data_IF_051280868720
#
_entry.id   IF_051280868720
#
_cell.length_a   1.000
_cell.length_b   1.000
_cell.length_c   1.000
_cell.angle_alpha   90.00
_cell.angle_beta   90.00
_cell.angle_gamma   90.00
#
_symmetry.space_group_name_H-M   'P 1'
#
loop_
_entity.id
_entity.type
_entity.pdbx_description
1 polymer ?
#
# COMPACT_ATOMS: atom_id res chain seq x y z
N UNK A 1 -8.63 -18.08 10.30
CA UNK A 1 -8.09 -16.50 10.13
C UNK A 1 -8.87 -16.14 8.93
N UNK A 2 -9.71 -15.00 8.94
CA UNK A 2 -9.85 -14.56 7.56
C UNK A 2 -9.03 -13.24 6.66
N UNK A 3 -8.91 -12.90 5.74
CA UNK A 3 -8.14 -11.93 4.73
C UNK A 3 -9.04 -10.83 4.76
N UNK A 4 -8.13 -9.38 5.64
CA UNK A 4 -9.13 -8.19 5.24
C UNK A 4 -8.49 -7.54 4.07
N UNK A 5 -9.71 -6.94 3.71
CA UNK A 5 -9.24 -6.21 2.25
C UNK A 5 -9.69 -4.67 2.08
N UNK A 6 -9.24 -3.87 1.74
CA UNK A 6 -9.89 -2.36 2.09
C UNK A 6 -9.88 -1.85 0.93
N UNK A 7 -10.87 -1.14 0.45
CA UNK A 7 -10.50 0.07 -1.45
C UNK A 7 -9.79 0.46 -1.41
N UNK A 8 -8.66 0.42 -2.28
CA UNK A 8 -7.46 1.65 -2.30
C UNK A 8 -7.45 2.29 -3.48
N UNK A 9 -7.65 3.39 -3.44
CA UNK A 9 -7.47 3.96 -4.44
C UNK A 9 -5.67 4.93 -4.86
N UNK A 10 -5.31 4.38 -5.70
CA UNK A 10 -4.03 4.57 -6.08
C UNK A 10 -4.19 6.35 -7.29
N UNK A 11 -3.75 7.11 -6.80
CA UNK A 11 -2.87 8.15 -8.21
C UNK A 11 -1.77 9.00 -7.75
N UNK A 12 -1.30 9.41 -9.31
CA UNK A 12 0.22 9.94 -9.32
C UNK A 12 -0.10 11.70 -8.16
N UNK A 13 0.96 11.59 -7.41
CA UNK A 13 1.45 12.90 -6.35
C UNK A 13 1.13 13.78 -7.72
N UNK A 14 1.96 13.97 -8.86
CA UNK A 14 1.76 14.82 -10.00
C UNK A 14 0.60 15.33 -10.37
N UNK A 15 -0.49 14.71 -9.90
CA UNK A 15 -2.09 15.09 -10.52
C UNK A 15 -1.92 13.44 -11.64
N UNK A 16 -3.02 14.37 -12.35
CA UNK A 16 -3.85 13.42 -13.55
C UNK A 16 -5.08 12.96 -13.21
N UNK A 17 -5.55 12.49 -14.32
CA UNK A 17 -7.16 11.52 -14.28
C UNK A 17 -6.80 10.02 -13.94
N UNK A 18 -5.69 9.86 -14.28
CA UNK A 18 -6.14 8.17 -14.16
C UNK A 18 -5.67 7.63 -12.90
N UNK A 19 -6.23 6.39 -12.45
CA UNK A 19 -6.01 6.03 -11.38
C UNK A 19 -6.23 4.50 -11.18
N UNK A 20 -6.22 3.83 -10.00
CA UNK A 20 -5.54 1.97 -10.16
C UNK A 20 -6.75 2.01 -8.41
N UNK A 21 -7.88 1.85 -8.89
CA UNK A 21 -8.71 1.42 -7.58
C UNK A 21 -9.42 -0.19 -7.34
N UNK A 22 -8.42 -0.55 -6.77
CA UNK A 22 -9.55 -2.22 -5.95
C UNK A 22 -9.47 -2.18 -4.55
N UNK A 23 -9.69 -3.46 -4.35
CA UNK A 23 -9.94 -3.65 -3.02
C UNK A 23 -8.44 -4.35 -3.01
N UNK A 24 -7.62 -3.88 -1.79
CA UNK A 24 -6.55 -4.26 -1.76
C UNK A 24 -5.92 -5.46 -0.35
N UNK A 25 -5.03 -6.46 -0.54
CA UNK A 25 -5.24 -7.21 0.86
C UNK A 25 -4.37 -6.20 1.47
N UNK A 26 -4.82 -6.54 3.24
CA UNK A 26 -4.48 -5.66 4.42
C UNK A 26 -3.00 -6.78 4.96
N UNK A 27 -1.99 -5.98 5.01
CA UNK A 27 -1.14 -7.31 5.12
C UNK A 27 -0.36 -6.13 6.33
N UNK A 28 -0.58 -6.84 7.52
CA UNK A 28 0.36 -5.80 9.09
C UNK A 28 1.77 -6.21 9.21
N UNK A 29 2.04 -7.85 8.45
CA UNK A 29 3.38 -8.23 8.03
C UNK A 29 4.08 -7.48 7.28
N UNK A 30 3.84 -6.48 6.12
CA UNK A 30 4.89 -6.19 5.53
C UNK A 30 4.91 -4.41 5.78
N UNK A 31 5.67 -4.04 5.69
CA UNK A 31 6.17 -2.41 5.86
C UNK A 31 5.50 -1.25 5.05
N UNK A 32 5.95 -2.07 3.58
CA UNK A 32 5.50 -1.32 2.39
C UNK A 32 4.82 -1.78 1.63
N UNK A 33 3.56 -0.68 0.77
CA UNK A 33 2.81 -1.49 0.41
C UNK A 33 3.13 -1.87 -1.25
N UNK A 34 2.52 -3.09 -1.64
CA UNK A 34 2.82 -3.51 -3.25
C UNK A 34 2.06 -3.39 -4.27
N UNK A 35 2.87 -3.18 -5.26
CA UNK A 35 1.75 -2.35 -6.47
C UNK A 35 1.72 -3.29 -7.69
N UNK A 36 1.33 -3.77 -8.85
CA UNK A 36 1.71 -4.32 -9.82
C UNK A 36 2.57 -3.53 -10.50
N UNK A 37 4.29 -3.74 -11.39
CA UNK A 37 4.60 -2.38 -11.66
C UNK A 37 3.75 -1.52 -12.54
N UNK A 38 3.25 -2.63 -13.85
CA UNK A 38 2.49 -2.08 -14.95
C UNK A 38 1.38 -1.15 -14.66
N UNK A 39 1.09 -1.24 -12.97
CA UNK A 39 -0.54 -0.27 -12.99
C UNK A 39 0.69 1.07 -12.47
N UNK A 40 1.61 1.00 -11.70
CA UNK A 40 2.28 1.77 -11.12
C UNK A 40 2.95 2.89 -13.15
N UNK A 41 3.08 2.52 -13.51
CA UNK A 41 3.60 2.56 -15.10
C UNK A 41 2.66 3.31 -15.42
N UNK A 42 1.99 2.69 -15.90
CA UNK A 42 0.33 3.55 -16.74
C UNK A 42 -0.06 4.66 -15.71
N UNK A 43 -0.30 4.95 -14.78
CA UNK A 43 -0.32 5.91 -13.64
C UNK A 43 0.95 7.25 -13.67
N UNK A 44 1.68 6.64 -14.64
CA UNK A 44 2.96 7.63 -14.42
C UNK A 44 3.70 7.83 -13.49
N UNK A 45 3.78 7.21 -12.55
CA UNK A 45 4.30 6.64 -11.17
C UNK A 45 5.80 6.23 -11.56
N UNK A 46 6.88 7.21 -11.40
CA UNK A 46 8.31 6.86 -11.34
C UNK A 46 8.82 5.93 -10.62
N UNK A 47 9.81 5.75 -10.95
CA UNK A 47 10.59 4.87 -10.14
C UNK A 47 12.01 5.57 -9.28
N UNK A 48 11.84 6.16 -8.27
CA UNK A 48 13.07 6.71 -7.38
C UNK A 48 13.93 6.21 -6.83
N UNK A 49 13.89 4.80 -6.64
CA UNK A 49 14.84 4.08 -6.03
C UNK A 49 15.18 2.66 -5.72
N UNK A 50 15.74 2.05 -5.27
CA UNK A 50 15.31 0.88 -5.26
C UNK A 50 16.00 0.38 -3.35
N UNK A 51 15.51 -0.52 -3.09
CA UNK A 51 15.51 -1.01 -1.89
C UNK A 51 15.59 -2.43 -1.17
N UNK A 52 15.80 -2.98 -0.35
CA UNK A 52 16.23 -4.50 -0.02
C UNK A 52 14.76 -4.67 0.87
N UNK A 53 14.50 -5.69 0.55
CA UNK A 53 13.40 -6.16 1.77
C UNK A 53 13.90 -7.76 2.35
N UNK A 54 13.43 -7.89 3.55
CA UNK A 54 13.75 -9.41 3.82
C UNK A 54 12.37 -9.81 4.15
N UNK A 55 12.34 -11.09 3.76
CA UNK A 55 11.08 -11.85 3.16
C UNK A 55 10.91 -13.24 4.34
N UNK A 56 9.29 -13.57 4.81
CA UNK A 56 9.50 -14.14 6.32
C UNK A 56 10.41 -14.98 6.11
N UNK A 57 10.71 -15.66 5.09
CA UNK A 57 12.17 -16.69 5.06
C UNK A 57 13.40 -16.60 5.19
N UNK A 58 13.52 -15.23 5.51
CA UNK A 58 14.97 -14.47 5.49
C UNK A 58 15.93 -14.28 4.23
N UNK A 59 14.94 -14.71 3.28
CA UNK A 59 16.03 -14.54 1.65
C UNK A 59 15.42 -12.68 1.77
N UNK A 60 16.56 -12.08 1.51
CA UNK A 60 16.56 -10.74 0.83
C UNK A 60 16.46 -10.36 -0.74
N UNK A 61 15.21 -9.71 -0.85
CA UNK A 61 14.93 -9.25 -2.42
C UNK A 61 15.40 -7.56 -2.34
N UNK A 62 15.10 -7.37 -3.92
CA UNK A 62 15.22 -5.76 -4.32
C UNK A 62 14.27 -5.74 -4.97
N UNK A 63 13.59 -4.34 -4.70
CA UNK A 63 12.48 -3.80 -5.68
C UNK A 63 12.92 -2.53 -5.91
N UNK A 64 12.33 -1.87 -6.93
CA UNK A 64 12.25 -0.49 -7.07
C UNK A 64 11.25 0.14 -6.47
N UNK A 65 11.02 1.14 -6.14
CA UNK A 65 10.21 2.10 -4.88
C UNK A 65 9.95 3.27 -5.89
N UNK A 66 9.08 4.05 -5.74
CA UNK A 66 8.16 5.50 -5.34
C UNK A 66 7.16 5.82 -4.82
N UNK A 67 6.65 6.70 -5.31
CA UNK A 67 6.12 7.25 -4.60
C UNK A 67 4.60 7.67 -5.05
N UNK A 68 3.37 7.36 -4.04
CA UNK A 68 2.09 7.97 -4.92
C UNK A 68 1.36 8.26 -3.81
N UNK A 69 0.05 8.70 -3.85
CA UNK A 69 -1.26 9.31 -3.31
C UNK A 69 -1.78 7.56 -3.38
N UNK A 70 -2.30 6.95 -2.12
CA UNK A 70 -3.35 6.14 -1.96
C UNK A 70 -4.38 6.72 -0.79
N UNK A 71 -5.57 6.27 -1.26
CA UNK A 71 -7.03 6.77 -0.63
C UNK A 71 -7.22 5.45 -0.23
N UNK A 72 -7.21 5.37 1.09
CA UNK A 72 -7.67 3.77 2.11
C UNK A 72 -8.99 4.11 2.34
N UNK A 73 -10.17 3.50 2.03
CA UNK A 73 -11.55 4.14 3.14
C UNK A 73 -11.92 5.76 3.25
N UNK A 74 -11.70 6.17 2.16
CA UNK A 74 -11.73 7.77 2.06
C UNK A 74 -10.55 8.45 2.69
N UNK A 75 -9.21 7.86 3.44
CA UNK A 75 -8.20 8.34 3.70
C UNK A 75 -6.99 8.61 3.08
N UNK A 76 -6.78 9.86 2.47
CA UNK A 76 -5.61 10.09 1.69
C UNK A 76 -4.48 9.96 2.00
N UNK A 77 -3.26 9.24 1.88
CA UNK A 77 -2.25 9.38 2.37
C UNK A 77 -1.11 9.37 1.22
N UNK A 78 0.25 9.95 1.32
CA UNK A 78 1.46 9.71 0.48
C UNK A 78 1.76 8.62 0.92
N UNK A 79 2.57 7.71 0.07
CA UNK A 79 3.27 6.30 0.48
C UNK A 79 4.32 5.59 -0.04
N UNK A 80 5.21 5.06 -0.01
CA UNK A 80 6.19 4.27 -0.77
C UNK A 80 5.27 3.05 -1.12
N UNK A 81 5.49 3.15 -2.36
CA UNK A 81 5.05 2.01 -3.33
C UNK A 81 6.07 1.20 -3.81
N UNK A 82 6.24 -0.29 -3.17
CA UNK A 82 6.84 -1.05 -4.30
C UNK A 82 6.20 -1.60 -5.49
N UNK A 83 7.46 -1.25 -6.78
CA UNK A 83 6.87 -2.01 -7.63
C UNK A 83 6.97 -3.14 -8.02
N UNK A 84 5.63 -3.85 -7.72
CA UNK A 84 5.98 -5.60 -7.62
C UNK A 84 5.49 -6.42 -9.46
N UNK A 85 5.31 -7.68 -9.07
CA UNK A 85 5.73 -8.40 -10.23
C UNK A 85 3.82 -7.86 -10.70
N UNK A 86 3.58 -7.83 -12.27
CA UNK A 86 2.57 -7.55 -12.85
C UNK A 86 1.45 -8.55 -12.81
N UNK A 87 1.22 -9.49 -12.22
CA UNK A 87 0.48 -10.14 -11.70
C UNK A 87 0.38 -10.40 -10.16
N UNK A 88 1.00 -9.53 -9.62
CA UNK A 88 0.77 -10.19 -8.14
C UNK A 88 0.01 -9.34 -7.76
N UNK A 89 -1.16 -9.98 -6.84
CA UNK A 89 -1.75 -9.09 -5.79
C UNK A 89 -1.32 -8.06 -5.27
N UNK A 90 -2.41 -6.81 -5.00
CA UNK A 90 -1.59 -5.54 -4.37
C UNK A 90 -1.93 -5.58 -3.07
N UNK A 91 -1.23 -5.41 -1.98
CA UNK A 91 -1.35 -5.26 -0.94
C UNK A 91 -0.79 -4.18 -0.04
N UNK A 92 -2.13 -3.91 1.05
CA UNK A 92 -1.20 -2.50 1.79
C UNK A 92 -0.25 -3.18 3.07
N UNK A 93 0.50 -2.19 3.21
CA UNK A 93 1.87 -2.58 4.21
C UNK A 93 1.24 -1.66 5.38
N UNK A 94 1.69 -2.39 6.78
CA UNK A 94 1.58 -1.25 7.54
C UNK A 94 2.04 0.25 7.82
N UNK A 95 2.84 0.71 6.98
CA UNK A 95 3.09 2.09 6.91
C UNK A 95 1.69 3.02 6.75
N UNK A 96 1.38 2.41 5.35
CA UNK A 96 -0.63 3.08 4.88
C UNK A 96 -1.25 2.96 6.01
N UNK A 97 -1.67 1.91 6.76
CA UNK A 97 -2.50 1.93 7.89
C UNK A 97 -2.15 3.04 8.85
N UNK A 98 -0.85 2.93 9.58
CA UNK A 98 -0.86 4.15 10.32
C UNK A 98 -1.03 5.19 10.38
N UNK A 99 -0.43 5.62 8.47
CA UNK A 99 -0.89 6.95 8.06
C UNK A 99 -1.80 7.42 8.12
N UNK A 100 -2.51 6.44 7.88
CA UNK A 100 -3.98 6.91 7.51
C UNK A 100 -4.89 6.30 8.65
N UNK A 101 -4.47 6.13 9.81
CA UNK A 101 -5.10 5.62 11.32
C UNK A 101 -5.99 4.89 11.51
N UNK A 102 -5.96 3.87 10.86
CA UNK A 102 -6.37 2.35 10.53
C UNK A 102 -5.86 2.02 11.22
N UNK A 103 -6.92 0.78 12.27
CA UNK A 103 -5.77 -1.08 12.79
C UNK A 103 -6.86 -1.75 12.44
N UNK A 104 -6.43 -3.03 12.15
CA UNK A 104 -6.95 -4.26 11.71
C UNK A 104 -7.83 -4.63 13.42
N UNK A 105 -9.09 -4.61 12.81
CA UNK A 105 -10.00 -5.67 14.04
C UNK A 105 -9.91 -7.24 13.57
N UNK A 106 -9.56 -8.00 14.09
CA UNK A 106 -9.37 -9.25 13.72
C UNK A 106 -10.80 -9.68 13.68
N UNK A 107 -11.47 -9.53 14.49
CA UNK A 107 -13.02 -10.19 15.22
C UNK A 107 -13.73 -9.87 14.08
N UNK A 108 -14.00 -8.57 13.41
CA UNK A 108 -14.91 -8.29 12.16
C UNK A 108 -13.92 -8.20 10.93
N UNK A 109 -12.90 -8.37 10.78
CA UNK A 109 -12.02 -8.99 9.66
C UNK A 109 -12.34 -7.23 8.92
N UNK A 110 -12.30 -6.37 9.42
CA UNK A 110 -12.30 -4.76 8.79
C UNK A 110 -11.25 -3.99 9.22
N UNK A 111 -10.65 -3.06 9.03
CA UNK A 111 -10.15 -1.96 9.24
C UNK A 111 -11.32 -1.08 9.91
N UNK A 112 -10.85 -0.43 11.17
CA UNK A 112 -11.45 0.27 12.08
C UNK A 112 -10.47 1.60 12.23
N UNK A 113 -11.18 2.75 11.93
CA UNK A 113 -10.48 4.02 12.10
C UNK A 113 -10.29 4.12 13.09
N UNK A 114 -9.10 4.84 13.99
CA UNK A 114 -8.48 5.20 14.90
C UNK A 114 -9.26 6.59 15.38
N UNK A 115 -9.62 7.01 16.51
CA UNK A 115 -10.53 8.26 16.97
C UNK A 115 -9.09 9.46 16.63
N UNK A 116 -7.79 9.14 16.95
CA UNK A 116 -6.55 9.77 16.44
C UNK A 116 -5.67 8.85 15.79
N UNK A 117 -4.18 9.77 15.67
CA UNK A 117 -3.01 9.36 15.22
C UNK A 117 -2.33 9.75 16.70
N UNK A 118 -1.61 8.87 17.18
CA UNK A 118 -0.63 9.26 17.98
C UNK A 118 0.44 9.98 16.80
N UNK A 119 0.78 11.18 17.63
CA UNK A 119 1.78 12.72 17.09
C UNK A 119 3.08 12.13 17.56
N UNK A 120 3.66 11.17 18.68
CA UNK A 120 4.75 10.66 19.41
C UNK A 120 4.41 9.97 20.82
#
# INVERSE_FOLDING_TARGET
>A
MGLVYAVTEVTNISGGEKNYTMPFLVDTGATDTIIPANELERLGIKREGRRNYELANGKVVSYDVGYAFLCVNGEKVAANVVFGEEKSEPFLGVTVLESAGFVVDPIRQILKKTAAIPLK
#
